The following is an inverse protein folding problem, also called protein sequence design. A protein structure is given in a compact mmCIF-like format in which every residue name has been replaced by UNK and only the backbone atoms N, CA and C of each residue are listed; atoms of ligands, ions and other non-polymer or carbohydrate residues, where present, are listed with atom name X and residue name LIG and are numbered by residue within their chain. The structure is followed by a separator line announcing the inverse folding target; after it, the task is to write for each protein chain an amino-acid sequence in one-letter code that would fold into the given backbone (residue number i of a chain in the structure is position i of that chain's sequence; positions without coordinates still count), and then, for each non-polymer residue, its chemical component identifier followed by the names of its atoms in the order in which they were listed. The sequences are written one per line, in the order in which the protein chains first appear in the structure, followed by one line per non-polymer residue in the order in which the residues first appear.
data_IF_146693331387
#
_entry.id   IF_146693331387
#
_cell.length_a   1.000
_cell.length_b   1.000
_cell.length_c   1.000
_cell.angle_alpha   90.00
_cell.angle_beta   90.00
_cell.angle_gamma   90.00
#
_symmetry.space_group_name_H-M   'P 1'
#
loop_
_entity.id
_entity.type
_entity.pdbx_description
1 polymer ?
#
# COMPACT_ATOMS: atom_id res chain seq x y z
N UNK A 1 -19.00 -12.34 11.98
CA UNK A 1 -18.06 -12.13 10.87
C UNK A 1 -16.92 -12.07 10.28
N UNK A 2 -15.98 -12.83 9.99
CA UNK A 2 -14.76 -13.10 9.79
C UNK A 2 -14.27 -12.02 8.34
N UNK A 3 -13.51 -11.28 8.99
CA UNK A 3 -12.77 -10.28 8.03
C UNK A 3 -11.59 -10.56 7.58
N UNK A 4 -11.66 -11.02 6.01
CA UNK A 4 -9.83 -10.94 5.34
C UNK A 4 -9.68 -10.09 4.39
N UNK A 5 -10.00 -9.19 4.35
CA UNK A 5 -10.07 -7.95 3.35
C UNK A 5 -8.77 -6.69 4.02
N UNK A 6 -7.95 -7.16 4.32
CA UNK A 6 -7.18 -5.79 5.16
C UNK A 6 -6.64 -4.96 4.81
N UNK A 7 -6.25 -5.88 3.10
CA UNK A 7 -5.72 -5.19 1.84
C UNK A 7 -6.23 -4.21 1.55
N UNK A 8 -7.81 -3.81 1.77
CA UNK A 8 -8.48 -3.09 1.01
C UNK A 8 -8.81 -2.02 2.13
N UNK A 9 -9.08 -1.92 3.27
CA UNK A 9 -8.84 -1.36 4.40
C UNK A 9 -8.99 -2.13 6.05
N UNK A 10 -8.41 -1.50 6.98
CA UNK A 10 -8.09 -1.92 8.21
C UNK A 10 -9.58 -1.74 9.13
N UNK A 11 -10.16 -2.21 10.24
CA UNK A 11 -10.37 -1.62 11.38
C UNK A 11 -10.11 -0.13 12.46
N UNK A 12 -10.28 0.97 12.48
CA UNK A 12 -9.60 1.69 13.38
C UNK A 12 -9.36 1.00 14.70
N UNK A 13 -8.27 1.12 15.49
CA UNK A 13 -8.16 0.65 16.96
C UNK A 13 -9.10 1.96 17.68
N UNK A 14 -9.25 1.47 19.12
CA UNK A 14 -9.79 1.71 19.84
C UNK A 14 -9.20 3.21 20.16
N UNK A 15 -8.06 2.43 20.71
CA UNK A 15 -7.07 3.76 21.15
C UNK A 15 -6.78 4.96 20.46
N UNK A 16 -6.73 5.14 19.21
CA UNK A 16 -6.62 5.59 17.71
C UNK A 16 -7.65 6.50 17.86
N UNK A 17 -9.14 6.14 17.71
CA UNK A 17 -9.98 7.22 18.19
C UNK A 17 -10.10 7.87 19.15
N UNK A 18 -10.00 7.58 20.43
CA UNK A 18 -9.29 7.78 21.77
C UNK A 18 -8.72 9.40 21.56
N UNK A 19 -7.58 8.96 20.91
CA UNK A 19 -6.61 10.61 20.41
C UNK A 19 -7.26 10.99 19.90
N UNK A 20 -7.89 10.75 18.74
CA UNK A 20 -8.52 11.66 18.06
C UNK A 20 -9.69 12.95 18.66
N UNK A 21 -10.17 12.16 19.66
CA UNK A 21 -11.47 12.93 19.84
C UNK A 21 -11.06 14.18 20.43
N UNK A 22 -10.46 14.34 21.27
CA UNK A 22 -10.02 15.95 21.58
C UNK A 22 -9.48 17.04 20.70
N UNK A 23 -9.15 16.76 19.32
CA UNK A 23 -9.18 17.62 18.10
C UNK A 23 -10.28 17.89 17.53
N UNK A 24 -11.11 16.24 18.10
CA UNK A 24 -12.22 16.89 16.64
C UNK A 24 -13.49 18.10 18.03
N UNK A 25 -13.36 17.80 19.17
CA UNK A 25 -14.37 18.64 20.76
C UNK A 25 -13.58 19.98 20.74
N UNK A 26 -12.80 19.18 21.81
CA UNK A 26 -11.77 20.68 22.89
C UNK A 26 -11.35 21.14 22.44
N UNK A 27 -10.31 20.95 21.56
CA UNK A 27 -9.10 21.11 20.52
C UNK A 27 -8.94 21.34 19.45
N UNK A 28 -9.84 22.30 18.73
CA UNK A 28 -10.45 22.79 17.31
C UNK A 28 -9.73 23.46 17.11
N UNK A 29 -8.59 23.97 17.62
CA UNK A 29 -7.91 25.37 17.14
C UNK A 29 -7.49 25.06 15.34
N UNK A 30 -7.45 26.26 14.73
CA UNK A 30 -6.74 25.95 13.43
C UNK A 30 -5.12 26.43 13.69
N UNK A 31 -4.32 25.39 13.52
CA UNK A 31 -2.91 25.08 13.27
C UNK A 31 -2.23 26.60 13.16
N UNK A 32 -2.85 27.50 12.17
CA UNK A 32 -2.16 28.44 11.39
C UNK A 32 -2.63 29.49 12.31
N UNK A 33 -3.54 29.56 13.52
CA UNK A 33 -3.62 31.07 14.37
C UNK A 33 -2.19 31.33 15.53
N UNK A 34 -2.58 32.54 15.73
CA UNK A 34 -1.91 32.98 17.04
C UNK A 34 -2.10 32.84 18.29
N UNK A 35 -3.73 32.44 18.91
CA UNK A 35 -4.04 32.26 19.63
C UNK A 35 -3.61 30.75 20.44
N UNK A 36 -4.00 30.68 21.95
CA UNK A 36 -3.54 29.29 22.06
C UNK A 36 -4.17 28.02 22.09
N UNK A 37 -5.32 27.94 21.73
CA UNK A 37 -6.05 26.92 21.19
C UNK A 37 -5.26 26.10 19.55
N UNK A 38 -4.88 27.44 19.37
CA UNK A 38 -4.19 27.10 17.97
C UNK A 38 -2.89 26.26 17.51
N UNK A 39 -2.23 27.07 18.83
CA UNK A 39 -0.52 26.85 19.26
C UNK A 39 -1.25 25.12 20.04
N UNK A 40 -1.57 24.52 20.94
CA UNK A 40 -2.03 23.37 20.79
C UNK A 40 -2.72 22.40 20.05
N UNK A 41 -3.41 22.84 18.96
CA UNK A 41 -3.12 21.75 17.56
C UNK A 41 -2.30 22.22 16.92
N UNK A 42 -1.39 23.39 16.28
CA UNK A 42 0.23 22.92 15.76
C UNK A 42 0.98 21.98 16.55
N UNK A 43 1.41 21.98 17.73
CA UNK A 43 1.97 21.69 18.83
C UNK A 43 1.28 20.33 18.45
N UNK A 44 0.67 19.40 18.35
CA UNK A 44 -0.10 18.20 18.12
C UNK A 44 0.38 17.10 16.94
N UNK A 45 0.60 18.07 15.90
CA UNK A 45 0.52 18.32 14.43
C UNK A 45 2.27 18.05 14.08
N UNK A 46 2.96 19.04 14.90
CA UNK A 46 4.26 18.83 14.77
C UNK A 46 5.14 17.64 15.71
N UNK A 47 4.54 17.07 16.80
CA UNK A 47 4.07 16.01 17.53
C UNK A 47 4.50 14.96 16.68
N UNK A 48 2.70 14.73 15.97
CA UNK A 48 2.93 13.41 15.36
C UNK A 48 3.70 13.83 14.25
N UNK A 49 4.24 14.35 13.42
CA UNK A 49 5.05 14.49 12.28
C UNK A 49 6.35 13.82 12.98
N UNK A 50 6.92 14.30 13.96
CA UNK A 50 8.11 13.77 14.52
C UNK A 50 8.52 11.98 15.19
N UNK A 51 7.24 12.19 15.89
CA UNK A 51 7.29 10.81 15.50
C UNK A 51 6.99 9.54 14.76
N UNK A 52 6.43 9.99 13.43
CA UNK A 52 6.30 9.26 12.38
C UNK A 52 7.55 9.38 11.68
N UNK A 53 8.45 10.19 11.81
CA UNK A 53 9.66 10.45 11.35
C UNK A 53 11.01 9.29 11.66
N UNK A 54 10.51 9.73 13.19
CA UNK A 54 11.79 8.55 14.29
C UNK A 54 11.34 7.18 13.82
N UNK A 55 9.89 6.59 13.12
CA UNK A 55 9.52 5.41 13.28
C UNK A 55 10.23 4.69 12.03
N UNK A 56 10.70 5.89 10.91
CA UNK A 56 11.09 5.41 9.63
C UNK A 56 13.05 6.19 9.54
N UNK A 57 13.21 6.72 10.61
CA UNK A 57 14.72 7.19 10.25
C UNK A 57 14.77 8.66 9.84
N UNK A 58 13.41 9.22 9.32
CA UNK A 58 13.41 10.44 8.73
C UNK A 58 13.63 11.56 9.87
N UNK A 59 13.74 12.99 9.32
CA UNK A 59 13.81 14.32 10.06
C UNK A 59 11.93 14.68 10.10
N UNK A 60 12.11 15.18 10.74
CA UNK A 60 10.02 15.99 10.97
C UNK A 60 9.75 16.86 9.75
N UNK A 61 10.83 17.36 9.29
CA UNK A 61 10.92 18.90 8.11
C UNK A 61 10.92 17.55 6.45
N UNK A 62 11.12 16.54 7.08
CA UNK A 62 10.98 15.46 5.74
C UNK A 62 9.27 15.04 5.76
N UNK A 63 8.55 14.81 6.47
CA UNK A 63 7.24 14.61 6.73
C UNK A 63 5.93 15.46 6.09
N UNK A 64 5.10 15.39 4.96
CA UNK A 64 4.36 16.11 4.55
C UNK A 64 2.81 15.25 4.87
N UNK A 65 1.38 16.01 5.28
CA UNK A 65 0.45 15.42 5.79
C UNK A 65 -0.18 15.24 4.12
N UNK A 66 -0.83 14.58 3.92
CA UNK A 66 -1.25 13.87 2.51
C UNK A 66 -3.23 13.38 2.90
N UNK A 67 -3.30 13.45 1.63
CA UNK A 67 -5.07 12.76 2.24
C UNK A 67 -5.05 11.40 2.12
N UNK A 68 -3.88 10.81 2.03
CA UNK A 68 -3.53 9.28 1.62
C UNK A 68 -2.69 8.80 0.71
N UNK A 69 -2.30 7.75 0.46
CA UNK A 69 -1.37 7.23 -0.71
C UNK A 69 -1.63 7.38 -2.18
N UNK A 70 -2.85 7.98 -2.80
CA UNK A 70 -2.84 8.55 -4.36
C UNK A 70 -2.50 9.68 -4.29
N UNK A 71 -2.75 10.24 -2.94
CA UNK A 71 -2.08 12.05 -3.25
C UNK A 71 -0.54 12.26 -3.16
N UNK A 72 0.12 11.31 -2.24
CA UNK A 72 1.26 11.44 -2.03
C UNK A 72 2.18 10.81 -3.57
N UNK A 73 1.73 9.61 -3.90
CA UNK A 73 2.15 9.05 -5.22
C UNK A 73 1.79 9.98 -6.80
N UNK A 74 0.59 10.89 -6.64
CA UNK A 74 0.71 11.19 -7.72
C UNK A 74 1.53 12.83 -7.03
N UNK A 75 1.92 13.32 -5.87
CA UNK A 75 2.55 14.24 -5.83
C UNK A 75 3.89 14.44 -6.05
N UNK A 76 4.79 12.82 -6.11
CA UNK A 76 5.69 12.87 -6.50
C UNK A 76 5.82 12.63 -7.83
N UNK A 77 5.11 11.80 -8.90
CA UNK A 77 4.74 11.82 -10.34
C UNK A 77 4.96 12.94 -11.01
N UNK A 78 4.12 14.05 -10.10
CA UNK A 78 3.87 15.27 -10.93
C UNK A 78 5.48 16.26 -10.39
N UNK A 79 5.64 15.78 -9.35
CA UNK A 79 7.02 16.87 -9.18
C UNK A 79 8.48 16.21 -10.63
N UNK A 80 8.09 15.18 -10.34
CA UNK A 80 8.85 14.18 -11.54
C UNK A 80 9.01 14.74 -13.20
N UNK A 81 7.48 15.13 -13.43
CA UNK A 81 7.25 15.55 -14.56
C UNK A 81 7.78 17.52 -14.87
N UNK A 82 7.76 18.03 -13.74
CA UNK A 82 8.08 18.74 -13.57
C UNK A 82 9.66 19.33 -13.76
N UNK A 83 10.72 18.85 -13.61
CA UNK A 83 12.05 18.21 -13.68
C UNK A 83 12.35 18.92 -15.32
N UNK A 84 13.36 19.63 -15.31
CA UNK A 84 13.74 20.30 -16.21
C UNK A 84 14.87 19.21 -17.34
N UNK A 85 15.54 18.80 -16.96
CA UNK A 85 16.34 18.17 -17.37
C UNK A 85 16.28 16.42 -17.31
N UNK A 86 15.68 16.09 -16.85
CA UNK A 86 15.23 14.22 -16.64
C UNK A 86 13.29 14.51 -16.78
N UNK A 87 13.45 13.72 -18.72
CA UNK A 87 12.02 13.52 -18.56
C UNK A 87 11.62 12.51 -18.88
N UNK A 88 12.09 11.13 -18.47
CA UNK A 88 12.37 10.06 -17.93
C UNK A 88 11.83 9.30 -16.48
N UNK A 89 10.51 8.79 -16.47
CA UNK A 89 10.14 8.07 -15.25
C UNK A 89 9.94 6.12 -15.71
N UNK A 90 10.55 5.76 -14.31
CA UNK A 90 10.61 3.84 -14.52
C UNK A 90 9.89 3.52 -13.49
N UNK A 91 8.92 2.96 -14.09
CA UNK A 91 7.78 1.79 -12.45
C UNK A 91 7.80 0.54 -13.38
N UNK A 92 7.03 0.11 -12.33
CA UNK A 92 6.90 -1.75 -12.43
C UNK A 92 5.20 -1.75 -13.15
N UNK A 93 4.79 -2.83 -14.05
CA UNK A 93 4.44 -3.11 -14.39
C UNK A 93 3.06 -3.41 -13.49
N UNK A 94 3.23 -3.88 -12.30
CA UNK A 94 2.19 -4.10 -11.07
C UNK A 94 1.85 -2.91 -10.27
N UNK A 95 1.87 -1.65 -10.18
CA UNK A 95 1.84 -0.69 -9.62
C UNK A 95 0.61 -0.50 -9.36
N UNK A 96 -0.19 0.21 -7.89
CA UNK A 96 -1.04 0.71 -7.89
C UNK A 96 -1.49 1.75 -9.09
N UNK A 97 -3.04 1.58 -9.09
CA UNK A 97 -3.35 2.52 -9.88
C UNK A 97 -3.33 3.52 -10.06
N UNK A 98 -2.94 4.37 -8.77
CA UNK A 98 -2.70 5.52 -8.38
C UNK A 98 -1.29 6.17 -9.04
N UNK A 99 -0.39 5.34 -9.01
CA UNK A 99 0.87 5.14 -9.91
C UNK A 99 0.49 4.66 -11.61
N UNK A 100 0.40 3.86 -11.97
CA UNK A 100 -0.21 3.36 -13.47
C UNK A 100 -0.82 4.82 -13.99
N UNK A 101 -2.49 5.00 -13.54
CA UNK A 101 -3.00 6.02 -14.37
C UNK A 101 -2.58 7.74 -14.33
N UNK A 102 -1.45 7.85 -13.43
CA UNK A 102 -0.87 8.99 -13.25
C UNK A 102 0.39 9.15 -14.07
N UNK A 103 0.80 7.87 -14.34
CA UNK A 103 2.05 7.96 -15.49
C UNK A 103 1.63 7.76 -16.94
N UNK A 104 0.14 7.21 -16.82
CA UNK A 104 -0.42 7.09 -18.40
C UNK A 104 -0.29 9.03 -19.12
N UNK A 105 -1.15 9.30 -17.79
CA UNK A 105 -1.81 11.14 -17.94
C UNK A 105 -0.89 11.57 -18.55
N UNK A 106 0.85 11.55 -17.64
CA UNK A 106 1.85 12.44 -17.95
C UNK A 106 2.55 11.97 -19.09
N UNK A 107 2.27 10.94 -19.99
CA UNK A 107 2.69 10.18 -20.71
C UNK A 107 2.05 10.88 -21.93
N UNK A 108 0.92 11.29 -21.75
CA UNK A 108 -0.44 12.15 -22.45
C UNK A 108 0.48 13.58 -22.89
N UNK A 109 1.71 13.80 -21.56
CA UNK A 109 1.76 15.52 -21.31
C UNK A 109 3.12 15.62 -21.91
N UNK A 110 3.54 14.30 -22.48
CA UNK A 110 5.07 14.29 -23.03
C UNK A 110 6.28 13.59 -22.12
N UNK A 111 6.20 13.00 -21.09
CA UNK A 111 6.65 12.32 -20.08
C UNK A 111 6.92 10.81 -20.78
N UNK A 112 8.20 10.64 -21.09
CA UNK A 112 8.65 9.55 -21.59
C UNK A 112 8.51 8.39 -20.33
N UNK A 113 7.75 6.86 -20.48
CA UNK A 113 7.55 6.06 -19.45
C UNK A 113 8.07 4.75 -19.75
N UNK A 114 8.50 4.25 -18.91
CA UNK A 114 8.64 2.76 -19.09
C UNK A 114 8.75 2.38 -18.11
N UNK A 115 7.76 0.76 -18.38
CA UNK A 115 7.56 0.04 -17.46
C UNK A 115 8.33 -1.67 -17.31
N UNK A 116 8.94 -1.80 -15.96
CA UNK A 116 9.77 -2.58 -15.56
C UNK A 116 8.60 -3.89 -15.55
N UNK A 117 9.15 -5.26 -16.21
CA UNK A 117 8.44 -6.55 -16.23
C UNK A 117 8.80 -7.37 -14.37
N UNK A 118 8.00 -8.27 -14.01
CA UNK A 118 8.22 -9.08 -12.73
C UNK A 118 8.30 -10.40 -13.62
N UNK A 119 8.79 -11.09 -12.56
CA UNK A 119 9.20 -12.82 -12.79
C UNK A 119 7.98 -13.54 -12.21
N UNK A 120 7.51 -14.85 -12.42
CA UNK A 120 6.07 -15.60 -12.08
C UNK A 120 6.12 -15.35 -10.41
N UNK A 121 6.94 -14.85 -9.78
CA UNK A 121 6.75 -14.36 -8.50
C UNK A 121 5.92 -13.16 -8.11
N UNK A 122 6.08 -12.16 -9.03
CA UNK A 122 5.83 -10.72 -8.95
C UNK A 122 6.51 -10.18 -8.56
N UNK A 123 8.47 -10.47 -8.50
CA UNK A 123 9.49 -9.53 -7.81
C UNK A 123 9.43 -8.43 -9.16
N UNK A 124 9.84 -7.27 -9.15
CA UNK A 124 10.29 -6.55 -10.17
C UNK A 124 12.07 -7.12 -11.04
N UNK A 125 11.51 -7.34 -12.30
CA UNK A 125 13.10 -7.73 -12.51
C UNK A 125 14.61 -6.21 -12.76
N UNK A 126 15.39 -6.38 -11.81
CA UNK A 126 16.23 -5.52 -11.67
C UNK A 126 16.80 -5.13 -13.00
N UNK A 127 16.75 -6.52 -13.94
CA UNK A 127 17.52 -5.83 -15.43
C UNK A 127 17.14 -5.45 -16.21
N UNK A 128 15.39 -4.97 -16.32
CA UNK A 128 14.62 -4.15 -16.93
C UNK A 128 14.75 -3.04 -17.03
N UNK A 129 15.03 -2.44 -14.99
CA UNK A 129 15.13 -1.45 -14.65
C UNK A 129 16.52 -0.85 -15.59
N UNK A 130 17.92 -2.21 -15.38
CA UNK A 130 19.23 -1.71 -15.73
C UNK A 130 19.42 -1.17 -17.37
N UNK A 131 18.52 -1.51 -18.03
CA UNK A 131 18.47 -1.86 -19.58
C UNK A 131 17.56 -0.12 -19.76
N UNK A 132 16.61 -0.21 -19.24
CA UNK A 132 15.77 1.71 -19.25
C UNK A 132 16.30 2.49 -18.54
N UNK A 133 17.25 2.36 -17.72
CA UNK A 133 17.51 3.43 -16.62
C UNK A 133 19.28 4.39 -17.29
N UNK A 134 18.70 5.87 -17.59
CA UNK A 134 19.41 6.54 -18.21
C UNK A 134 19.80 7.74 -17.11
N UNK A 135 21.18 9.03 -17.90
CA UNK A 135 21.40 9.87 -17.37
C UNK A 135 19.75 10.88 -17.37
N UNK A 136 18.81 10.94 -18.40
CA UNK A 136 17.29 11.62 -18.60
C UNK A 136 16.44 10.92 -17.42
N UNK A 137 16.66 9.98 -16.70
CA UNK A 137 15.43 9.40 -15.55
C UNK A 137 15.96 10.33 -14.45
N UNK A 138 14.62 10.49 -14.40
CA UNK A 138 14.13 12.01 -13.32
C UNK A 138 13.99 10.76 -11.94
N UNK A 139 12.83 9.62 -11.98
CA UNK A 139 12.15 9.33 -11.14
C UNK A 139 12.28 7.39 -11.22
N UNK A 140 12.10 6.59 -10.53
CA UNK A 140 12.25 5.06 -10.58
C UNK A 140 11.19 5.13 -8.93
N UNK A 141 9.73 4.90 -9.80
CA UNK A 141 9.23 4.57 -9.03
C UNK A 141 8.38 3.32 -8.49
N UNK A 142 8.63 2.21 -7.63
CA UNK A 142 8.55 0.76 -7.36
C UNK A 142 7.88 0.98 -5.93
N UNK A 143 6.50 -0.16 -6.37
CA UNK A 143 6.20 -0.23 -4.51
C UNK A 143 6.57 -1.06 -3.73
N UNK A 144 6.54 -1.32 -2.69
CA UNK A 144 7.72 -1.70 -1.87
C UNK A 144 6.98 -2.89 -1.49
N UNK A 145 5.57 -3.74 -1.47
CA UNK A 145 4.46 -4.64 -1.22
C UNK A 145 3.89 -4.44 -1.89
N UNK A 146 3.59 -5.11 -3.09
CA UNK A 146 2.19 -5.24 -3.83
C UNK A 146 0.72 -6.21 -3.05
N UNK A 147 -0.31 -5.21 -3.05
CA UNK A 147 -1.62 -5.17 -2.63
C UNK A 147 -2.12 -6.03 -2.74
N UNK A 148 -2.11 -7.05 -3.71
CA UNK A 148 -3.00 -8.03 -4.64
C UNK A 148 -2.25 -9.16 -4.08
N UNK A 149 -0.65 -9.24 -4.29
CA UNK A 149 -0.47 -11.18 -4.41
C UNK A 149 0.85 -10.67 -2.98
N UNK A 150 0.85 -9.69 -2.51
CA UNK A 150 1.68 -9.65 -0.89
C UNK A 150 3.09 -9.39 -1.43
N UNK A 151 3.86 -9.94 -2.65
CA UNK A 151 5.27 -9.88 -2.56
C UNK A 151 5.86 -8.74 -2.34
N UNK A 152 7.13 -9.07 -2.08
CA UNK A 152 7.82 -8.14 -1.12
C UNK A 152 9.11 -7.53 -2.14
N UNK A 153 9.01 -6.06 -3.02
CA UNK A 153 10.44 -5.71 -4.13
C UNK A 153 11.45 -5.89 -2.98
N UNK A 154 12.54 -5.60 -4.32
CA UNK A 154 13.78 -5.60 -3.42
C UNK A 154 14.27 -4.05 -3.49
N UNK A 155 13.51 -3.36 -2.80
CA UNK A 155 13.49 -1.70 -3.25
C UNK A 155 14.90 -1.23 -2.20
N UNK A 156 15.75 -1.76 -1.51
CA UNK A 156 17.17 -1.77 -1.42
C UNK A 156 17.87 -1.47 -2.94
N UNK A 157 18.36 -2.87 -3.70
CA UNK A 157 18.76 -2.93 -4.89
C UNK A 157 18.38 -1.94 -6.02
N UNK A 158 17.11 -1.56 -6.16
CA UNK A 158 16.48 -0.78 -7.18
C UNK A 158 16.60 0.57 -7.03
N UNK A 159 16.58 1.60 -5.36
CA UNK A 159 17.62 2.33 -5.34
C UNK A 159 18.26 2.95 -5.68
N UNK A 160 19.54 1.45 -5.16
CA UNK A 160 20.81 1.83 -5.71
C UNK A 160 21.00 1.89 -6.93
N UNK A 161 20.48 1.26 -8.12
CA UNK A 161 20.63 1.34 -9.24
C UNK A 161 19.96 2.83 -9.92
N UNK A 162 18.97 3.19 -9.16
CA UNK A 162 18.11 4.74 -9.42
C UNK A 162 19.62 5.57 -9.05
N UNK A 163 20.27 5.73 -8.24
CA UNK A 163 21.36 6.52 -7.46
C UNK A 163 22.53 6.68 -8.23
N UNK A 164 22.91 5.28 -8.90
CA UNK A 164 23.81 4.90 -9.46
C UNK A 164 23.91 6.18 -11.38
N UNK A 165 22.51 6.54 -11.56
CA UNK A 165 21.89 7.33 -12.71
C UNK A 165 22.19 8.60 -12.16
N UNK A 166 21.65 9.19 -10.89
CA UNK A 166 21.17 10.45 -10.51
C UNK A 166 20.08 10.71 -10.61
N UNK A 167 19.42 9.11 -10.54
CA UNK A 167 17.59 9.19 -10.69
C UNK A 167 17.38 9.69 -9.29
N UNK A 168 16.26 10.05 -8.86
CA UNK A 168 15.36 9.54 -7.61
C UNK A 168 14.76 8.16 -7.54
N UNK A 169 14.34 7.88 -6.44
CA UNK A 169 14.00 6.64 -5.90
C UNK A 169 13.00 6.74 -4.74
N UNK A 170 11.54 6.73 -5.55
CA UNK A 170 10.30 6.91 -4.75
C UNK A 170 9.80 5.09 -4.68
N UNK A 171 9.29 4.94 -3.67
CA UNK A 171 8.20 3.99 -2.99
C UNK A 171 6.81 3.76 -2.48
N UNK A 172 6.22 3.58 -3.10
CA UNK A 172 4.85 3.20 -2.52
C UNK A 172 4.72 2.26 -1.48
N UNK A 173 4.58 2.71 -0.47
CA UNK A 173 4.82 1.58 1.05
C UNK A 173 3.39 1.32 1.89
N UNK A 174 2.22 1.84 1.39
CA UNK A 174 1.24 1.96 1.69
C UNK A 174 0.50 0.14 2.03
N UNK A 175 1.04 -0.92 1.08
CA UNK A 175 1.08 -1.99 1.49
C UNK A 175 1.96 -2.20 2.88
N UNK A 176 3.21 -1.92 2.87
CA UNK A 176 3.95 -2.36 3.37
C UNK A 176 4.24 -1.30 5.20
N UNK A 177 3.80 -0.66 5.07
CA UNK A 177 3.99 0.64 6.48
C UNK A 177 2.93 -0.37 7.56
N UNK A 178 4.03 -0.65 8.50
CA UNK A 178 3.62 -1.44 10.00
C UNK A 178 3.41 -2.99 9.65
N UNK A 179 3.86 -3.35 8.42
CA UNK A 179 3.70 -5.30 8.18
C UNK A 179 5.35 -5.17 8.09
N UNK A 180 6.29 -4.18 7.15
CA UNK A 180 7.90 -4.34 6.90
C UNK A 180 8.55 -3.04 7.65
N UNK A 181 9.26 -3.32 8.55
CA UNK A 181 10.46 -2.77 8.92
C UNK A 181 10.94 -1.29 8.05
N UNK A 182 10.72 0.00 7.69
CA UNK A 182 11.61 0.68 7.18
C UNK A 182 12.25 1.38 7.40
N UNK A 183 13.31 1.58 7.11
CA UNK A 183 14.25 2.91 7.40
C UNK A 183 15.02 3.43 6.21
N UNK A 184 14.44 4.41 5.92
CA UNK A 184 14.29 5.27 4.37
C UNK A 184 16.07 5.48 4.15
N UNK A 185 16.78 5.61 5.38
CA UNK A 185 18.52 6.01 4.87
C UNK A 185 18.96 4.49 4.72
N UNK A 186 18.77 3.43 5.02
CA UNK A 186 19.30 2.42 4.77
C UNK A 186 18.60 1.56 3.39
N UNK A 187 17.80 1.78 3.38
CA UNK A 187 16.85 1.61 1.59
C UNK A 187 17.49 2.23 0.82
N UNK A 188 17.61 3.88 1.09
CA UNK A 188 18.20 4.60 -0.23
C UNK A 188 16.90 5.44 -0.92
N UNK A 189 16.17 5.44 0.47
CA UNK A 189 14.74 6.18 0.09
C UNK A 189 14.33 7.65 -0.66
N UNK A 190 14.32 8.37 -1.95
CA UNK A 190 14.33 9.75 -1.94
C UNK A 190 12.73 10.22 -1.12
N UNK A 191 11.72 9.29 -1.86
CA UNK A 191 10.11 9.47 -1.73
C UNK A 191 9.88 8.21 -1.18
N UNK A 192 8.72 8.42 -0.07
CA UNK A 192 8.00 7.32 0.38
C UNK A 192 6.52 7.86 0.54
N UNK A 193 4.99 6.81 -0.14
CA UNK A 193 3.89 7.13 -0.09
C UNK A 193 3.19 6.17 1.19
N UNK A 194 2.44 6.98 1.87
CA UNK A 194 1.75 5.89 2.73
C UNK A 194 0.32 6.55 3.41
N UNK A 195 -0.39 5.49 3.98
CA UNK A 195 -1.65 5.49 3.68
C UNK A 195 -2.48 5.19 5.41
N UNK A 196 -3.15 5.80 6.25
CA UNK A 196 -2.84 5.45 7.63
C UNK A 196 -4.40 4.43 7.70
N UNK A 197 -5.14 4.26 7.15
CA UNK A 197 -6.19 3.32 6.81
C UNK A 197 -5.88 1.84 6.88
N UNK A 198 -4.82 1.79 6.25
CA UNK A 198 -3.86 0.47 5.99
C UNK A 198 -3.01 -0.52 7.24
N UNK A 199 -2.90 0.48 8.16
CA UNK A 199 -2.34 -0.01 9.57
C UNK A 199 -2.85 0.37 10.52
N UNK A 200 -4.52 0.22 10.15
CA UNK A 200 -5.73 0.62 11.73
C UNK A 200 -5.84 2.06 12.31
N UNK A 201 -5.12 3.15 11.31
CA UNK A 201 -5.32 4.40 11.47
C UNK A 201 -6.44 4.64 10.58
N UNK A 202 -6.91 6.04 10.48
CA UNK A 202 -8.15 6.58 10.05
C UNK A 202 -8.26 6.91 8.48
N UNK A 203 -9.00 6.88 7.61
CA UNK A 203 -9.05 7.11 6.13
C UNK A 203 -9.13 8.46 6.34
N UNK A 204 -8.96 9.17 4.84
CA UNK A 204 -8.16 10.73 4.27
C UNK A 204 -7.38 11.16 5.16
N UNK A 205 -6.46 10.44 5.18
CA UNK A 205 -5.32 11.18 5.83
C UNK A 205 -3.98 9.84 5.87
N UNK A 206 -2.84 10.63 5.25
CA UNK A 206 -1.63 9.49 4.85
C UNK A 206 -0.43 10.71 5.19
N UNK A 207 1.01 10.25 4.37
CA UNK A 207 1.77 11.16 4.42
C UNK A 207 2.69 11.18 3.48
N UNK A 208 3.59 11.90 3.06
CA UNK A 208 4.65 11.91 1.93
C UNK A 208 6.37 11.64 2.80
N UNK A 209 6.52 11.29 2.52
CA UNK A 209 8.35 11.19 2.87
C UNK A 209 8.93 12.02 1.80
N UNK A 210 9.60 13.05 2.00
CA UNK A 210 10.78 13.41 0.69
C UNK A 210 11.89 13.74 1.36
N UNK A 211 13.20 13.34 1.23
CA UNK A 211 14.23 13.55 1.87
C UNK A 211 14.89 14.99 1.76
N UNK A 212 15.16 15.51 2.43
CA UNK A 212 15.63 16.85 2.98
C UNK A 212 14.68 18.00 2.16
N UNK A 213 13.45 17.36 2.23
CA UNK A 213 12.54 18.63 2.14
C UNK A 213 12.24 18.70 0.56
N UNK A 214 13.14 17.96 0.07
CA UNK A 214 13.28 18.42 -1.99
C UNK A 214 11.84 18.05 -2.74
N UNK A 215 10.92 18.57 -2.90
CA UNK A 215 9.84 18.70 -3.52
C UNK A 215 9.22 19.74 -3.96
N UNK A 216 8.42 20.26 -4.96
CA UNK A 216 7.95 21.15 -5.30
C UNK A 216 6.34 21.53 -4.95
N UNK A 217 5.46 22.55 -4.53
CA UNK A 217 4.22 22.64 -4.37
C UNK A 217 3.60 21.50 -4.97
N UNK A 218 2.41 21.18 -4.51
CA UNK A 218 1.22 20.24 -4.67
C UNK A 218 -0.18 20.66 -4.81
N UNK A 219 -0.55 21.71 -4.26
CA UNK A 219 -1.81 22.44 -3.71
C UNK A 219 -1.42 23.21 -3.14
N UNK A 220 -1.54 24.81 -3.93
CA UNK A 220 -1.28 25.92 -4.39
C UNK A 220 -2.34 26.46 -3.43
N UNK A 221 -2.17 27.27 -2.19
CA UNK A 221 -2.96 28.51 -1.27
C UNK A 221 -2.26 28.94 -0.38
N UNK A 222 -2.84 27.92 1.01
CA UNK A 222 -2.28 29.06 2.26
C UNK A 222 -0.90 27.63 2.31
N UNK A 223 -0.06 28.70 3.72
CA UNK A 223 1.20 28.04 4.04
C UNK A 223 1.26 26.99 4.42
N UNK A 224 0.12 26.13 4.72
CA UNK A 224 0.11 24.74 5.70
C UNK A 224 1.23 24.06 4.84
N UNK A 225 2.02 23.27 5.59
CA UNK A 225 3.02 21.79 5.14
C UNK A 225 4.29 22.38 4.54
N UNK A 226 4.98 23.54 5.43
CA UNK A 226 6.21 24.70 4.73
C UNK A 226 5.57 24.84 3.10
N UNK A 227 4.34 25.84 2.80
CA UNK A 227 4.28 26.01 1.58
C UNK A 227 3.96 24.96 0.22
N UNK A 228 4.04 23.92 0.40
CA UNK A 228 3.93 22.86 -0.04
C UNK A 228 2.87 22.14 -0.21
N UNK A 229 1.96 22.20 0.81
CA UNK A 229 0.62 21.42 0.40
C UNK A 229 -0.44 22.41 1.20
N UNK A 230 -1.17 23.00 0.48
CA UNK A 230 -2.01 23.89 0.91
C UNK A 230 -3.55 23.24 1.94
N UNK A 231 -4.35 23.96 2.48
CA UNK A 231 -5.50 23.73 3.25
C UNK A 231 -5.33 23.34 4.62
N UNK A 232 -5.95 23.33 5.38
CA UNK A 232 -5.85 23.39 6.66
C UNK A 232 -6.00 21.92 7.30
N UNK A 233 -4.90 21.83 7.91
CA UNK A 233 -4.61 20.63 8.63
C UNK A 233 -5.64 19.85 9.31
N UNK A 234 -5.60 18.05 8.78
CA UNK A 234 -6.42 17.70 9.71
C UNK A 234 -5.85 17.22 11.16
N UNK A 235 -5.97 18.04 11.55
CA UNK A 235 -4.98 17.59 13.20
C UNK A 235 -5.62 16.27 13.73
N UNK A 236 -6.89 16.17 13.77
CA UNK A 236 -7.40 14.56 14.37
C UNK A 236 -6.87 13.28 13.47
N UNK A 237 -7.11 13.51 12.47
CA UNK A 237 -6.12 12.40 11.37
C UNK A 237 -5.04 12.10 11.53
N UNK A 238 -4.15 13.44 11.70
CA UNK A 238 -2.40 13.66 11.55
C UNK A 238 -2.45 12.83 13.51
N UNK A 239 -2.76 12.95 14.17
CA UNK A 239 -3.22 12.33 15.56
C UNK A 239 -3.00 11.04 14.86
N UNK A 240 -4.06 10.92 14.69
CA UNK A 240 -4.60 9.57 14.80
C UNK A 240 -3.82 8.70 13.93
N UNK A 241 -3.13 9.08 12.43
CA UNK A 241 -2.06 8.39 12.10
C UNK A 241 -0.85 8.16 12.64
N UNK A 242 -0.05 8.38 13.65
CA UNK A 242 0.85 8.74 14.19
C UNK A 242 0.52 7.63 15.62
N UNK A 243 -0.65 7.42 16.17
CA UNK A 243 -0.82 6.78 17.39
C UNK A 243 -0.67 5.21 16.55
N UNK A 244 -1.71 5.30 15.60
CA UNK A 244 -1.48 3.95 14.43
C UNK A 244 -0.06 3.72 13.99
N UNK A 245 0.74 4.27 14.11
CA UNK A 245 1.99 4.21 13.47
C UNK A 245 2.59 3.21 14.56
N UNK A 246 3.03 3.97 15.57
CA UNK A 246 3.29 3.65 16.55
C UNK A 246 3.11 2.35 17.19
N UNK A 247 1.52 2.04 17.45
CA UNK A 247 1.02 1.17 17.68
C UNK A 247 1.67 -0.13 16.66
N UNK A 248 1.40 0.32 15.59
CA UNK A 248 1.64 -1.00 14.57
C UNK A 248 3.63 -1.15 14.80
N UNK A 249 3.90 -0.65 14.60
CA UNK A 249 5.76 -0.96 14.79
C UNK A 249 6.22 -1.01 15.87
N UNK A 250 5.20 -0.65 17.60
CA UNK A 250 5.44 -1.29 18.45
C UNK A 250 5.25 -3.09 18.49
N UNK A 251 4.57 -3.34 17.79
CA UNK A 251 3.82 -4.51 17.73
C UNK A 251 4.18 -5.38 16.65
N UNK A 252 5.23 -5.15 15.71
CA UNK A 252 4.95 -5.23 14.54
C UNK A 252 5.22 -7.06 14.43
N UNK A 253 6.72 -7.55 15.18
CA UNK A 253 6.79 -8.53 15.03
C UNK A 253 6.22 -9.75 15.40
N UNK A 254 5.36 -9.31 16.63
CA UNK A 254 4.29 -10.21 17.39
C UNK A 254 3.70 -10.19 16.40
N UNK A 255 3.07 -9.19 15.52
CA UNK A 255 1.56 -9.22 15.17
C UNK A 255 2.11 -10.37 13.53
N UNK A 256 3.21 -10.09 12.95
CA UNK A 256 3.52 -10.50 11.57
C UNK A 256 3.58 -12.21 11.85
N UNK A 257 4.77 -12.41 12.88
CA UNK A 257 4.30 -13.82 13.89
C UNK A 257 2.99 -14.74 13.64
N UNK A 258 2.01 -13.92 14.43
CA UNK A 258 0.88 -14.74 14.61
C UNK A 258 -0.14 -14.92 13.48
N UNK A 259 0.06 -13.75 12.27
CA UNK A 259 -0.10 -13.75 11.15
C UNK A 259 0.63 -14.84 9.87
N UNK A 260 1.41 -15.26 10.08
CA UNK A 260 2.70 -15.79 9.61
C UNK A 260 1.68 -17.10 9.95
N UNK A 261 1.65 -17.67 10.97
CA UNK A 261 1.32 -18.90 11.32
C UNK A 261 0.38 -19.08 10.87
N UNK A 262 -0.46 -18.32 10.87
CA UNK A 262 -2.13 -18.90 10.03
C UNK A 262 -2.40 -18.27 8.65
N UNK A 263 -1.61 -17.56 8.25
CA UNK A 263 -1.45 -17.83 6.40
C UNK A 263 -0.52 -18.99 6.11
N UNK A 264 0.58 -19.28 6.81
CA UNK A 264 0.98 -21.25 6.46
C UNK A 264 -0.34 -21.81 6.67
N UNK A 265 -0.88 -22.08 7.98
CA UNK A 265 -1.73 -22.91 7.85
C UNK A 265 -2.43 -22.92 6.50
N UNK A 266 -2.78 -21.77 6.09
CA UNK A 266 -3.94 -21.75 5.59
C UNK A 266 -3.73 -22.08 3.95
N UNK A 267 -2.51 -21.78 3.98
CA UNK A 267 -1.84 -22.10 2.37
C UNK A 267 -1.82 -23.56 2.62
N UNK A 268 -1.20 -24.51 2.93
CA UNK A 268 -1.05 -25.41 2.88
C UNK A 268 -2.13 -26.36 2.99
N UNK A 269 -3.03 -26.16 3.63
CA UNK A 269 -4.64 -26.63 3.56
C UNK A 269 -5.26 -26.55 2.47
N UNK A 270 -5.34 -25.31 1.48
CA UNK A 270 -5.92 -24.61 0.53
C UNK A 270 -5.05 -25.66 -0.73
N UNK A 271 -3.60 -25.32 -0.62
CA UNK A 271 -3.22 -25.80 -2.00
C UNK A 271 -3.41 -28.01 -2.05
N UNK A 272 -3.46 -28.27 -0.76
CA UNK A 272 -3.58 -29.75 -0.23
C UNK A 272 -5.17 -30.20 -0.35
N UNK A 273 -6.12 -29.64 -0.19
CA UNK A 273 -7.18 -29.62 -0.28
C UNK A 273 -8.27 -29.32 -1.46
N UNK A 274 -8.07 -28.53 -1.86
CA UNK A 274 -8.69 -27.80 -3.20
C UNK A 274 -7.69 -28.11 -4.33
N UNK A 275 -8.16 -29.28 -5.39
CA UNK A 275 -7.49 -29.36 -6.44
C UNK A 275 -7.78 -28.10 -7.20
N UNK A 276 -6.67 -27.74 -8.70
CA UNK A 276 -6.50 -26.52 -9.34
C UNK A 276 -6.47 -25.34 -8.90
N UNK A 277 -5.91 -25.58 -7.54
CA UNK A 277 -5.48 -24.67 -6.96
C UNK A 277 -4.11 -23.82 -6.69
N UNK A 278 -3.95 -22.72 -7.63
CA UNK A 278 -2.42 -21.83 -7.24
C UNK A 278 -2.15 -20.62 -6.40
N UNK A 279 -1.03 -20.86 -5.45
CA UNK A 279 -0.63 -19.22 -4.37
C UNK A 279 -0.16 -18.38 -5.37
N UNK A 280 -0.91 -17.35 -5.71
CA UNK A 280 0.08 -16.10 -6.69
C UNK A 280 1.02 -15.53 -5.89
N UNK A 281 2.41 -15.15 -6.71
CA UNK A 281 2.91 -14.40 -5.83
C UNK A 281 3.87 -15.30 -4.74
N UNK A 282 5.25 -14.44 -4.59
CA UNK A 282 6.03 -15.47 -3.41
C UNK A 282 5.88 -15.85 -2.72
N UNK A 283 6.26 -17.25 -2.40
CA UNK A 283 5.98 -17.75 -1.13
C UNK A 283 6.60 -17.33 0.36
N UNK A 284 7.97 -16.77 0.00
CA UNK A 284 8.35 -16.90 1.09
C UNK A 284 8.98 -15.16 1.18
N UNK A 285 9.11 -15.10 0.11
CA UNK A 285 9.40 -12.82 0.45
C UNK A 285 8.07 -12.40 0.31
N UNK A 286 7.07 -12.84 1.46
CA UNK A 286 5.36 -12.06 1.02
C UNK A 286 5.57 -11.58 2.39
N UNK A 287 4.79 -10.47 2.66
CA UNK A 287 3.91 -9.65 3.72
C UNK A 287 3.27 -10.75 4.62
N UNK A 288 3.61 -10.68 6.06
CA UNK A 288 2.74 -11.97 6.61
C UNK A 288 0.93 -11.61 6.73
N UNK A 289 0.02 -12.01 6.51
CA UNK A 289 -1.46 -11.70 6.55
C UNK A 289 -1.78 -12.11 4.64
N UNK A 290 -1.18 -11.76 3.66
CA UNK A 290 -1.69 -11.94 2.73
C UNK A 290 -1.42 -12.59 1.88
N UNK A 291 -2.86 -13.65 1.05
CA UNK A 291 -2.67 -14.77 0.54
C UNK A 291 -3.41 -14.62 -0.76
N UNK A 292 -3.18 -15.03 -2.24
CA UNK A 292 -3.86 -14.24 -2.94
C UNK A 292 -3.47 -15.80 -3.88
N UNK A 293 -5.16 -16.46 -4.56
CA UNK A 293 -4.94 -17.71 -4.96
C UNK A 293 -5.82 -17.58 -6.31
N UNK A 294 -5.58 -18.73 -7.03
CA UNK A 294 -6.43 -18.92 -8.27
C UNK A 294 -7.10 -20.01 -7.99
N UNK A 295 -8.16 -20.19 -8.78
CA UNK A 295 -8.89 -21.34 -8.66
C UNK A 295 -9.53 -21.49 -10.41
N UNK A 296 -8.82 -22.68 -10.81
CA UNK A 296 -9.70 -22.85 -12.32
C UNK A 296 -11.30 -23.59 -11.77
N UNK A 297 -11.62 -23.20 -13.14
CA UNK A 297 -13.24 -23.20 -13.17
C UNK A 297 -13.74 -22.42 -12.37
N UNK A 298 -13.30 -21.43 -11.83
CA UNK A 298 -14.39 -20.85 -10.77
C UNK A 298 -14.47 -19.06 -11.30
N UNK A 299 -15.29 -18.85 -11.02
CA UNK A 299 -15.94 -17.02 -11.10
C UNK A 299 -15.38 -16.72 -9.56
N UNK A 300 -14.15 -15.87 -9.86
CA UNK A 300 -13.93 -15.47 -8.41
C UNK A 300 -14.90 -14.25 -7.58
N UNK A 301 -15.87 -13.47 -8.68
CA UNK A 301 -17.00 -12.57 -8.36
C UNK A 301 -18.04 -13.28 -7.76
N UNK A 302 -17.93 -14.59 -8.14
CA UNK A 302 -19.59 -15.72 -7.65
C UNK A 302 -19.40 -16.07 -6.39
N UNK A 303 -17.77 -16.44 -6.20
CA UNK A 303 -16.91 -16.81 -4.91
C UNK A 303 -17.21 -15.98 -3.83
N UNK A 304 -16.70 -15.12 -3.90
CA UNK A 304 -16.40 -13.51 -3.25
C UNK A 304 -18.03 -13.83 -2.35
N UNK A 305 -18.95 -13.94 -3.28
CA UNK A 305 -20.53 -13.30 -2.64
C UNK A 305 -21.20 -14.30 -2.19
N UNK A 306 -20.60 -15.95 -2.51
CA UNK A 306 -21.43 -16.76 -1.43
C UNK A 306 -20.23 -16.99 -0.12
N UNK A 307 -18.97 -16.32 -0.36
CA UNK A 307 -18.27 -16.23 1.19
C UNK A 307 -18.67 -15.45 2.15
N UNK A 308 -19.54 -14.33 1.11
CA UNK A 308 -19.89 -13.44 2.17
C UNK A 308 -21.24 -13.66 2.37
N UNK A 309 -22.18 -14.28 2.15
CA UNK A 309 -23.49 -14.93 2.26
C UNK A 309 -23.34 -15.33 3.85
N UNK A 310 -21.74 -16.25 3.92
CA UNK A 310 -21.48 -17.19 4.65
C UNK A 310 -20.75 -16.54 5.91
N UNK A 311 -20.70 -15.06 6.08
CA UNK A 311 -19.92 -13.93 6.97
C UNK A 311 -18.69 -13.84 6.97
N UNK A 312 -17.77 -14.32 5.38
CA UNK A 312 -16.34 -14.19 5.62
C UNK A 312 -16.40 -13.25 4.35
N UNK A 313 -16.12 -12.39 4.62
CA UNK A 313 -14.99 -11.13 3.70
C UNK A 313 -13.90 -11.23 3.11
N UNK A 314 -14.10 -11.56 1.34
CA UNK A 314 -12.62 -11.10 1.01
C UNK A 314 -12.96 -10.38 -0.29
N UNK A 315 -11.79 -10.62 -1.16
CA UNK A 315 -11.76 -9.76 -2.60
C UNK A 315 -11.23 -10.40 -3.42
N UNK A 316 -11.63 -9.77 -4.63
CA UNK A 316 -11.09 -10.50 -6.24
C UNK A 316 -9.67 -9.79 -6.13
N UNK A 317 -9.37 -10.10 -6.43
CA UNK A 317 -7.56 -9.74 -6.71
C UNK A 317 -7.29 -8.37 -6.37
N UNK A 318 -8.10 -7.36 -7.49
CA UNK A 318 -8.22 -5.75 -7.07
C UNK A 318 -9.32 -5.07 -6.70
N UNK A 319 -9.66 -4.89 -5.33
CA UNK A 319 -10.75 -4.14 -4.75
C UNK A 319 -11.09 -3.00 -5.25
N UNK A 320 -10.47 -2.36 -5.88
CA UNK A 320 -10.29 -1.08 -6.69
C UNK A 320 -11.19 -1.15 -8.23
N UNK A 321 -10.88 -2.59 -8.70
CA UNK A 321 -11.17 -3.14 -9.99
C UNK A 321 -12.18 -3.87 -9.68
N UNK A 322 -13.23 -3.59 -8.86
CA UNK A 322 -14.45 -4.70 -8.47
C UNK A 322 -15.90 -3.93 -9.44
N UNK A 323 -15.81 -2.99 -9.95
CA UNK A 323 -16.46 -2.48 -11.27
C UNK A 323 -15.72 -2.25 -12.52
N UNK A 324 -15.02 -2.87 -12.83
CA UNK A 324 -14.33 -3.50 -14.10
C UNK A 324 -14.37 -4.48 -14.84
N UNK A 325 -14.63 -5.20 -15.94
CA UNK A 325 -14.74 -6.76 -16.30
C UNK A 325 -13.24 -7.33 -16.56
N UNK A 326 -12.55 -6.56 -15.89
CA UNK A 326 -11.11 -6.66 -16.62
C UNK A 326 -10.19 -7.65 -15.29
N UNK A 327 -9.33 -8.31 -16.01
CA UNK A 327 -8.78 -9.48 -15.09
C UNK A 327 -7.29 -8.43 -14.20
N UNK A 328 -7.40 -8.53 -13.41
CA UNK A 328 -6.28 -8.13 -12.74
C UNK A 328 -4.60 -7.85 -13.64
N UNK A 329 -4.65 -6.52 -13.72
CA UNK A 329 -3.14 -6.74 -14.51
C UNK A 329 -2.18 -7.48 -13.83
N UNK A 330 -2.01 -7.21 -12.15
CA UNK A 330 -0.77 -8.05 -11.70
C UNK A 330 -0.64 -9.24 -12.01
N UNK A 331 -1.77 -10.19 -12.18
CA UNK A 331 -2.14 -11.58 -12.50
C UNK A 331 -1.54 -11.78 -13.55
N UNK A 332 -1.65 -10.85 -14.18
CA UNK A 332 -1.19 -10.75 -16.08
C UNK A 332 0.12 -10.67 -15.51
N UNK A 333 0.69 -9.69 -15.26
CA UNK A 333 2.25 -9.62 -15.48
C UNK A 333 2.66 -10.98 -14.99
N UNK A 334 2.32 -11.49 -14.27
CA UNK A 334 2.90 -12.66 -13.46
C UNK A 334 2.84 -14.22 -14.18
N UNK A 335 2.12 -13.62 -15.55
CA UNK A 335 1.82 -14.45 -16.51
C UNK A 335 0.77 -15.40 -16.61
N UNK A 336 0.06 -15.03 -15.91
CA UNK A 336 -1.52 -16.05 -15.51
C UNK A 336 -2.40 -15.62 -16.87
N UNK A 337 -3.03 -16.57 -17.32
CA UNK A 337 -3.96 -16.80 -18.83
C UNK A 337 -5.39 -15.90 -17.58
N UNK A 338 -5.92 -15.36 -18.42
CA UNK A 338 -6.93 -14.38 -18.17
C UNK A 338 -8.42 -15.50 -17.10
N UNK A 339 -8.38 -16.73 -18.02
CA UNK A 339 -9.26 -17.48 -17.21
C UNK A 339 -8.89 -17.83 -15.61
N UNK A 340 -7.59 -17.97 -15.85
CA UNK A 340 -7.32 -18.35 -14.58
C UNK A 340 -7.06 -16.91 -13.37
N UNK A 341 -6.71 -15.69 -13.63
CA UNK A 341 -7.04 -14.26 -13.36
C UNK A 341 -8.59 -14.53 -12.60
N UNK A 342 -9.10 -14.27 -13.38
CA UNK A 342 -10.74 -14.45 -13.15
C UNK A 342 -11.56 -15.13 -11.67
N UNK A 343 -10.76 -16.28 -11.45
CA UNK A 343 -10.60 -17.15 -11.10
C UNK A 343 -9.75 -17.00 -9.48
N UNK A 344 -9.76 -15.34 -9.02
CA UNK A 344 -8.77 -15.02 -7.94
C UNK A 344 -9.42 -14.56 -7.12
N UNK A 345 -9.14 -15.38 -5.89
CA UNK A 345 -9.68 -14.70 -4.68
C UNK A 345 -8.33 -14.20 -3.79
N UNK A 346 -8.19 -12.50 -3.44
CA UNK A 346 -7.20 -12.48 -2.19
C UNK A 346 -8.10 -12.03 -0.63
N UNK A 347 -7.21 -13.02 0.00
CA UNK A 347 -7.70 -12.48 1.63
C UNK A 347 -6.01 -11.97 2.28
N UNK A 348 -6.46 -11.06 3.19
CA UNK A 348 -5.84 -10.76 3.71
C UNK A 348 -6.19 -10.66 5.50
N UNK A 349 -5.27 -11.03 6.41
CA UNK A 349 -5.69 -11.27 7.59
C UNK A 349 -5.07 -10.49 8.48
N UNK A 350 -5.44 -9.76 9.61
CA UNK A 350 -5.12 -9.31 10.92
C UNK A 350 -4.26 -10.44 12.14
N UNK A 351 -4.15 -10.14 13.02
CA UNK A 351 -3.51 -10.72 14.13
C UNK A 351 -4.48 -11.80 14.91
N UNK A 352 -5.78 -11.45 14.90
CA UNK A 352 -6.89 -12.05 15.72
C UNK A 352 -7.46 -12.85 14.78
N UNK A 353 -7.19 -13.30 13.80
CA UNK A 353 -7.88 -14.33 13.20
C UNK A 353 -7.38 -15.88 13.79
N UNK A 354 -8.15 -16.35 13.93
CA UNK A 354 -7.77 -17.88 14.93
C UNK A 354 -8.08 -19.22 14.24
N UNK A 355 -7.43 -20.23 14.22
CA UNK A 355 -7.50 -21.33 14.06
C UNK A 355 -9.13 -21.66 13.62
N UNK A 356 -9.79 -21.61 14.45
CA UNK A 356 -11.34 -22.25 14.30
C UNK A 356 -11.77 -21.24 12.78
N UNK A 357 -11.96 -19.87 12.75
CA UNK A 357 -12.11 -19.35 11.76
C UNK A 357 -11.15 -19.80 10.48
N UNK A 358 -10.31 -19.98 10.51
CA UNK A 358 -9.50 -20.34 9.19
C UNK A 358 -9.86 -21.95 9.06
N UNK A 359 -10.26 -22.67 9.90
CA UNK A 359 -11.06 -23.52 9.17
C UNK A 359 -12.41 -23.89 8.72
N UNK A 360 -13.04 -22.64 9.19
CA UNK A 360 -14.54 -21.99 8.63
C UNK A 360 -14.68 -21.90 7.65
N UNK A 361 -13.88 -20.78 7.19
CA UNK A 361 -13.00 -20.30 5.79
C UNK A 361 -13.05 -21.55 4.90
N UNK A 362 -11.71 -22.07 5.02
CA UNK A 362 -11.38 -23.42 4.27
C UNK A 362 -12.35 -24.28 3.87
N UNK A 363 -13.14 -24.55 4.48
CA UNK A 363 -14.55 -25.39 4.41
C UNK A 363 -15.51 -24.87 4.20
N UNK A 364 -15.95 -23.72 3.80
CA UNK A 364 -16.75 -22.82 2.75
C UNK A 364 -15.85 -22.32 1.94
N UNK A 365 -14.62 -22.02 1.37
CA UNK A 365 -13.87 -22.34 0.68
C UNK A 365 -13.75 -23.17 -0.76
N UNK A 366 -13.83 -24.51 -0.09
CA UNK A 366 -13.89 -25.73 -0.75
C UNK A 366 -15.71 -26.16 -0.87
N UNK A 367 -16.78 -25.95 0.06
CA UNK A 367 -17.78 -26.39 -0.43
C UNK A 367 -18.12 -25.46 -1.55
N UNK A 368 -17.95 -23.95 -1.68
CA UNK A 368 -18.26 -23.12 -2.79
C UNK A 368 -17.98 -23.78 -4.21
N UNK A 369 -16.51 -24.00 -4.62
CA UNK A 369 -16.02 -24.09 -4.90
C UNK A 369 -16.45 -25.27 -5.76
N UNK A 370 -16.79 -26.56 -5.31
CA UNK A 370 -16.77 -27.90 -5.58
C UNK A 370 -18.19 -27.34 -6.09
N UNK A 371 -19.13 -26.52 -5.65
CA UNK A 371 -20.91 -26.07 -6.39
C UNK A 371 -20.61 -25.29 -7.72
N UNK A 372 -19.36 -24.13 -7.33
CA UNK A 372 -18.83 -23.45 -8.76
C UNK A 372 -19.05 -24.06 -9.80
N UNK A 373 -17.70 -25.09 -9.84
CA UNK A 373 -17.15 -25.88 -10.77
C UNK A 373 -18.37 -27.08 -11.44
N UNK A 374 -19.49 -27.43 -10.68
CA UNK A 374 -20.24 -28.18 -11.28
C UNK A 374 -21.36 -27.34 -11.94
N UNK A 375 -21.30 -25.76 -12.26
CA UNK A 375 -22.20 -24.95 -13.35
C UNK A 375 -21.04 -25.06 -14.53
N UNK A 376 -19.80 -25.18 -14.74
CA UNK A 376 -19.26 -25.14 -15.79
C UNK A 376 -18.93 -26.97 -16.13
#
# INVERSE_FOLDING_TARGET
MIYMDNAATTRMKPQVLQEMMPYMTDKYGNPSGIYRLASESRKAVEDARDEIASLIGAKENEIFSTSGGTESDNWVLEYAHGLKNKKHIITSSIEHHAILNKCKSLKEQGTYVSYAGVNEDGIVKTEDIKKCISENTGLVSVMMVNNEIGTIQPVKEISSIAKEKGAFFHTDAVAAFGNVKIDVNEAGIDYLSVSAHKFCGPKGVGFLYARDGKISPYHLGGAQESNLRAGTENVAGIVGMSVAARLAYRTMDIRNMQKKRITDYMIERILREIPYSRLNGNRNKRVSGNMNFSFQYVDGGSLIIMLDRQGICASAGSACASASKEPSHVLKAIGLPDDVCNGSVRFTINEQITNNEADYCIKCLKNDIIKLRQLY
#
